data_IF_650394382707
#
_entry.id   IF_650394382707
#
_cell.length_a   1.000
_cell.length_b   1.000
_cell.length_c   1.000
_cell.angle_alpha   90.00
_cell.angle_beta   90.00
_cell.angle_gamma   90.00
#
_symmetry.space_group_name_H-M   'P 1'
#
loop_
_entity.id
_entity.type
_entity.pdbx_description
1 polymer ?
#
# COMPACT_ATOMS: atom_id res chain seq x y z
N UNK A 1 -25.41 37.50 31.48
CA UNK A 1 -26.32 36.45 31.37
C UNK A 1 -24.78 35.09 31.77
N UNK A 2 -24.86 34.86 33.22
CA UNK A 2 -24.16 33.91 33.55
C UNK A 2 -25.44 32.41 33.17
N UNK A 3 -24.75 31.35 32.43
CA UNK A 3 -25.53 30.39 31.83
C UNK A 3 -25.85 29.45 32.78
N UNK A 4 -26.95 29.06 33.47
CA UNK A 4 -27.70 28.07 34.35
C UNK A 4 -27.23 26.72 34.17
N UNK A 5 -25.75 26.41 33.26
CA UNK A 5 -25.30 25.45 32.51
C UNK A 5 -25.46 24.20 33.55
N UNK A 6 -25.14 24.71 34.76
CA UNK A 6 -25.49 23.71 35.80
C UNK A 6 -26.61 23.20 36.18
N UNK A 7 -27.61 24.15 36.36
CA UNK A 7 -28.83 23.68 36.61
C UNK A 7 -29.39 22.77 35.58
N UNK A 8 -29.56 23.14 34.41
CA UNK A 8 -29.72 22.07 33.19
C UNK A 8 -28.98 20.81 32.79
N UNK A 9 -28.11 20.64 33.75
CA UNK A 9 -27.38 19.60 33.67
C UNK A 9 -28.09 18.43 35.00
N UNK A 10 -27.96 18.80 35.82
CA UNK A 10 -28.33 18.48 36.75
C UNK A 10 -29.65 18.00 36.85
N UNK A 11 -30.81 19.24 36.24
CA UNK A 11 -32.00 18.56 35.72
C UNK A 11 -32.22 17.78 34.62
N UNK A 12 -31.61 17.59 33.53
CA UNK A 12 -31.36 16.75 32.59
C UNK A 12 -30.88 15.55 32.83
N UNK A 13 -30.07 15.19 34.09
CA UNK A 13 -29.09 13.86 34.97
C UNK A 13 -30.53 13.40 35.31
N UNK A 14 -31.41 14.33 36.25
CA UNK A 14 -32.47 13.63 37.11
C UNK A 14 -33.17 13.20 36.47
N UNK A 15 -33.74 13.60 34.92
CA UNK A 15 -34.56 13.16 34.39
C UNK A 15 -34.88 11.62 34.13
N UNK A 16 -33.42 11.88 33.54
CA UNK A 16 -32.45 10.59 32.68
C UNK A 16 -32.96 9.41 33.77
N UNK A 17 -32.61 10.08 34.81
CA UNK A 17 -32.79 8.88 35.99
C UNK A 17 -34.44 8.08 36.60
N UNK A 18 -35.09 9.71 36.26
CA UNK A 18 -36.14 9.02 36.80
C UNK A 18 -37.21 8.54 35.64
N UNK A 19 -37.04 8.75 34.06
CA UNK A 19 -37.57 7.23 33.61
C UNK A 19 -35.83 6.28 33.30
N UNK A 20 -35.64 5.67 33.88
CA UNK A 20 -34.42 4.78 33.86
C UNK A 20 -34.84 3.51 32.74
N UNK A 21 -35.62 2.58 32.38
CA UNK A 21 -36.24 2.07 31.05
C UNK A 21 -36.05 2.56 30.21
N UNK A 22 -36.56 3.48 29.52
CA UNK A 22 -36.62 4.49 29.04
C UNK A 22 -35.15 5.22 28.34
N UNK A 23 -34.33 5.65 29.30
CA UNK A 23 -33.15 6.74 28.85
C UNK A 23 -31.93 5.02 28.83
N UNK A 24 -32.18 4.18 29.68
CA UNK A 24 -31.55 3.19 28.94
C UNK A 24 -31.12 2.46 27.68
N UNK A 25 -32.94 1.95 27.68
CA UNK A 25 -32.62 1.85 26.12
C UNK A 25 -32.71 2.81 25.27
N UNK A 26 -32.58 3.94 25.32
CA UNK A 26 -31.82 5.11 24.33
C UNK A 26 -30.45 4.68 24.04
N UNK A 27 -29.69 4.83 25.09
CA UNK A 27 -28.05 4.74 25.18
C UNK A 27 -27.68 3.47 24.53
N UNK A 28 -28.62 2.52 25.01
CA UNK A 28 -28.18 1.17 24.24
C UNK A 28 -28.36 1.45 22.63
N UNK A 29 -29.87 1.93 22.34
CA UNK A 29 -29.50 2.26 20.94
C UNK A 29 -28.26 3.00 20.27
N UNK A 30 -27.74 3.91 21.05
CA UNK A 30 -26.98 5.39 20.65
C UNK A 30 -25.52 4.48 20.27
N UNK A 31 -25.10 3.58 22.07
CA UNK A 31 -24.03 2.77 21.85
C UNK A 31 -23.65 2.14 20.80
N UNK A 32 -24.72 1.58 20.40
CA UNK A 32 -24.59 0.30 19.24
C UNK A 32 -24.70 1.12 17.97
N UNK A 33 -25.47 1.95 17.74
CA UNK A 33 -25.10 2.32 16.42
C UNK A 33 -23.80 3.12 16.72
N UNK A 34 -22.96 4.01 17.53
CA UNK A 34 -21.95 4.02 17.50
C UNK A 34 -20.29 2.77 17.49
N UNK A 35 -20.78 2.16 18.02
CA UNK A 35 -20.13 1.00 17.35
C UNK A 35 -19.73 -0.16 16.24
N UNK A 36 -21.69 0.05 15.33
CA UNK A 36 -21.70 -0.50 14.42
C UNK A 36 -20.90 0.62 13.89
N UNK A 37 -20.65 1.92 13.25
CA UNK A 37 -20.39 2.85 12.59
C UNK A 37 -19.14 2.86 12.80
N UNK A 38 -18.96 2.76 13.97
CA UNK A 38 -17.08 2.65 14.50
C UNK A 38 -16.51 1.71 13.70
N UNK A 39 -16.89 0.23 13.82
CA UNK A 39 -16.72 -0.84 13.28
C UNK A 39 -16.76 -0.80 11.46
N UNK A 40 -17.69 -0.23 10.95
CA UNK A 40 -17.52 -0.35 9.14
C UNK A 40 -16.71 0.63 8.73
N UNK A 41 -16.33 1.79 9.59
CA UNK A 41 -15.21 2.84 9.25
C UNK A 41 -13.96 2.18 9.50
N UNK A 42 -13.46 1.65 10.43
CA UNK A 42 -12.04 0.67 10.80
C UNK A 42 -12.24 -0.75 9.68
N UNK A 43 -13.08 -1.09 9.24
CA UNK A 43 -12.91 -2.12 8.41
C UNK A 43 -12.63 -1.43 6.93
N UNK A 44 -13.35 -0.34 6.53
CA UNK A 44 -13.21 0.02 5.22
C UNK A 44 -12.22 1.12 5.16
N UNK A 45 -11.36 1.44 6.12
CA UNK A 45 -10.22 2.16 6.24
C UNK A 45 -8.63 1.11 6.25
N UNK A 46 -9.21 -0.42 6.94
CA UNK A 46 -8.37 -1.49 6.49
C UNK A 46 -8.39 -1.94 5.72
N UNK A 47 -9.24 -1.87 4.45
CA UNK A 47 -9.63 -1.94 3.31
C UNK A 47 -8.55 -1.95 2.80
N UNK A 48 -9.01 0.04 2.47
CA UNK A 48 -8.65 0.50 1.73
C UNK A 48 -6.89 0.71 1.32
N UNK A 49 -6.58 0.16 2.71
CA UNK A 49 -5.18 0.55 3.12
C UNK A 49 -4.52 -0.69 2.44
N UNK A 50 -5.32 -1.74 3.02
CA UNK A 50 -4.11 -3.47 2.09
C UNK A 50 -4.51 -3.13 0.46
N UNK A 51 -5.50 -2.66 0.15
CA UNK A 51 -5.55 -2.85 -0.85
C UNK A 51 -4.82 -2.01 -1.65
N UNK A 52 -4.39 -0.67 -1.12
CA UNK A 52 -3.03 0.21 -1.82
C UNK A 52 -2.04 -0.43 -1.54
N UNK A 53 -1.30 -1.31 -0.58
CA UNK A 53 -0.55 -2.33 -0.63
C UNK A 53 -0.05 -3.45 -1.20
N UNK A 54 -1.47 -4.00 -1.70
CA UNK A 54 -1.31 -5.12 -2.85
C UNK A 54 -1.21 -4.71 -4.05
N UNK A 55 -1.67 -3.27 -4.63
CA UNK A 55 -1.29 -2.93 -5.57
C UNK A 55 -0.03 -2.98 -5.49
N UNK A 56 0.48 -1.94 -4.80
CA UNK A 56 2.21 -1.76 -4.68
C UNK A 56 3.03 -3.13 -4.66
N UNK A 57 2.52 -3.77 -4.47
CA UNK A 57 3.18 -5.76 -4.66
C UNK A 57 2.99 -6.53 -5.99
N UNK A 58 2.01 -5.63 -6.75
CA UNK A 58 1.51 -6.35 -7.88
C UNK A 58 3.02 -5.13 -9.00
N UNK A 59 4.13 -5.42 -8.77
CA UNK A 59 4.93 -5.06 -9.28
C UNK A 59 5.28 -6.22 -10.76
N UNK A 60 5.61 -5.78 -11.75
CA UNK A 60 6.28 -6.23 -13.10
C UNK A 60 7.72 -6.17 -12.96
N UNK A 61 8.46 -6.96 -12.32
CA UNK A 61 10.17 -7.14 -12.58
C UNK A 61 10.48 -7.70 -13.93
N UNK A 62 10.91 -6.39 -14.94
CA UNK A 62 11.38 -6.76 -15.96
C UNK A 62 13.22 -6.69 -15.83
N UNK A 63 13.38 -7.84 -16.32
CA UNK A 63 15.26 -7.83 -16.28
C UNK A 63 15.90 -7.39 -17.41
N UNK A 64 17.03 -6.44 -17.47
CA UNK A 64 17.71 -6.11 -18.07
C UNK A 64 18.95 -6.80 -18.91
N UNK A 65 19.10 -6.81 -20.00
CA UNK A 65 20.37 -7.53 -20.82
C UNK A 65 22.03 -7.26 -19.98
N UNK A 66 22.10 -8.52 -19.59
CA UNK A 66 23.77 -8.52 -18.56
C UNK A 66 25.00 -8.22 -19.50
N UNK A 67 25.06 -7.59 -21.39
CA UNK A 67 25.89 -6.84 -21.81
C UNK A 67 25.61 -5.82 -21.60
N UNK A 68 24.46 -4.88 -20.77
CA UNK A 68 24.68 -3.19 -21.01
C UNK A 68 25.21 -2.53 -19.63
N UNK A 69 25.92 -1.55 -20.05
CA UNK A 69 26.27 -0.98 -19.07
C UNK A 69 25.24 -0.26 -17.95
N UNK A 70 26.05 0.20 -16.60
CA UNK A 70 25.11 0.32 -15.43
C UNK A 70 24.13 2.03 -16.30
N UNK A 71 25.06 2.89 -16.79
CA UNK A 71 24.63 3.81 -17.20
C UNK A 71 23.60 3.70 -18.62
N UNK A 72 23.46 2.87 -19.39
CA UNK A 72 22.48 2.27 -20.44
C UNK A 72 21.62 1.86 -20.05
N UNK A 73 21.82 0.97 -19.28
CA UNK A 73 20.92 0.32 -18.32
C UNK A 73 19.71 1.45 -17.78
N UNK A 74 20.23 2.35 -17.05
CA UNK A 74 19.41 3.33 -16.24
C UNK A 74 18.62 4.39 -17.46
N UNK A 75 19.05 4.47 -18.77
CA UNK A 75 18.77 5.15 -19.73
C UNK A 75 17.75 4.24 -20.29
N UNK A 76 17.41 3.24 -20.38
CA UNK A 76 16.33 2.81 -20.72
C UNK A 76 15.02 2.81 -20.16
N UNK A 77 14.97 3.62 -18.78
CA UNK A 77 13.97 4.24 -17.68
C UNK A 77 12.79 4.88 -18.89
N UNK A 78 13.22 5.47 -19.57
CA UNK A 78 12.59 7.08 -20.32
C UNK A 78 11.59 5.94 -21.08
N UNK A 79 12.24 4.81 -22.10
CA UNK A 79 11.74 3.98 -22.49
C UNK A 79 10.69 3.32 -22.20
N UNK A 80 11.01 2.77 -20.50
CA UNK A 80 10.02 1.71 -20.06
C UNK A 80 8.36 2.66 -19.68
N UNK A 81 8.86 3.84 -19.18
CA UNK A 81 7.92 4.88 -18.94
C UNK A 81 6.86 5.33 -19.86
N UNK A 82 7.80 5.59 -21.26
CA UNK A 82 6.92 5.46 -22.39
C UNK A 82 5.53 4.47 -22.63
N UNK A 83 5.91 3.08 -22.34
CA UNK A 83 5.25 1.94 -23.02
C UNK A 83 3.48 2.15 -22.32
N UNK A 84 2.65 2.46 -22.81
CA UNK A 84 1.27 2.45 -22.51
C UNK A 84 0.85 1.01 -21.05
N UNK A 85 0.25 2.13 -19.94
CA UNK A 85 -0.32 1.36 -18.90
C UNK A 85 0.91 1.32 -17.59
N UNK A 86 2.08 2.11 -18.25
CA UNK A 86 2.99 1.67 -17.68
C UNK A 86 3.19 3.26 -16.46
N UNK A 87 2.71 3.07 -15.01
CA UNK A 87 2.48 4.56 -14.66
C UNK A 87 3.68 5.00 -13.57
N UNK A 88 4.74 3.82 -13.12
CA UNK A 88 5.74 3.91 -12.66
C UNK A 88 7.23 3.00 -13.26
N UNK A 89 8.02 3.39 -13.57
CA UNK A 89 9.33 2.51 -13.68
C UNK A 89 10.55 2.98 -12.77
N UNK A 90 10.45 1.97 -11.43
CA UNK A 90 11.97 2.04 -10.88
C UNK A 90 13.12 1.29 -11.11
N UNK A 91 14.37 2.20 -11.36
CA UNK A 91 15.53 0.92 -11.79
C UNK A 91 16.05 0.08 -10.76
N UNK A 92 16.27 -0.71 -10.24
CA UNK A 92 16.82 -1.68 -9.08
C UNK A 92 18.22 -2.28 -9.72
N UNK A 93 19.25 -1.35 -9.29
CA UNK A 93 20.65 -2.11 -9.81
C UNK A 93 20.76 -3.63 -8.50
N UNK A 94 22.29 -4.10 -9.51
CA UNK A 94 21.91 -5.73 -8.48
C UNK A 94 22.67 -5.32 -7.24
N UNK A 95 23.15 -4.33 -6.88
CA UNK A 95 23.16 -4.33 -5.48
C UNK A 95 22.35 -3.84 -4.52
N UNK A 96 21.38 -3.26 -5.11
CA UNK A 96 20.09 -2.69 -4.45
C UNK A 96 19.08 -4.08 -4.71
N UNK A 97 19.29 -4.82 -5.71
CA UNK A 97 18.49 -6.19 -5.67
C UNK A 97 19.09 -6.90 -4.33
N UNK A 98 20.23 -7.08 -4.58
CA UNK A 98 20.78 -7.98 -2.90
C UNK A 98 20.50 -7.19 -2.34
N UNK A 99 20.82 -6.60 -1.69
CA UNK A 99 20.53 -5.60 -0.34
C UNK A 99 18.92 -5.79 -0.18
N UNK A 100 17.95 -5.69 -0.81
CA UNK A 100 16.59 -5.61 -1.01
C UNK A 100 15.94 -7.20 -0.73
N UNK A 101 17.13 -8.38 -1.27
CA UNK A 101 17.00 -9.78 -1.12
C UNK A 101 17.26 -10.10 0.45
N UNK A 102 18.72 -9.71 0.90
CA UNK A 102 19.31 -9.83 2.06
C UNK A 102 18.31 -9.30 2.86
N UNK A 103 17.58 -7.89 3.24
CA UNK A 103 16.42 -7.55 4.05
C UNK A 103 15.68 -7.91 4.45
N UNK A 104 14.86 -9.27 3.41
CA UNK A 104 14.18 -9.81 4.09
C UNK A 104 14.33 -11.15 4.87
N UNK A 105 15.85 -11.49 5.10
CA UNK A 105 16.48 -12.42 5.96
C UNK A 105 17.08 -12.46 7.02
N UNK A 106 17.15 -12.74 7.79
CA UNK A 106 17.98 -12.49 9.87
C UNK A 106 19.07 -12.71 9.38
N UNK A 107 20.17 -11.52 9.83
CA UNK A 107 21.45 -10.91 10.08
C UNK A 107 22.14 -12.47 9.94
N UNK A 108 21.47 -13.58 10.33
CA UNK A 108 22.86 -14.84 10.39
C UNK A 108 22.71 -16.23 8.97
N UNK A 109 21.94 -15.76 8.25
CA UNK A 109 21.58 -16.66 7.44
C UNK A 109 22.67 -16.80 6.37
N UNK A 110 22.88 -17.92 5.63
CA UNK A 110 23.75 -18.28 4.74
C UNK A 110 23.73 -17.12 3.23
N UNK A 111 22.64 -15.90 3.84
CA UNK A 111 22.17 -15.27 2.31
C UNK A 111 23.06 -13.81 2.26
N UNK A 112 23.22 -13.79 3.81
CA UNK A 112 24.01 -12.56 4.34
C UNK A 112 25.30 -12.17 3.12
N UNK A 113 26.17 -12.95 2.21
CA UNK A 113 26.94 -13.24 2.12
C UNK A 113 26.87 -13.54 0.11
N UNK A 114 25.66 -12.68 0.04
CA UNK A 114 25.90 -13.19 -1.77
C UNK A 114 26.15 -12.46 -2.52
N UNK A 115 26.94 -12.95 -3.44
CA UNK A 115 28.03 -12.06 -4.42
C UNK A 115 26.62 -10.97 -5.24
N UNK A 116 27.04 -9.61 -5.52
CA UNK A 116 25.85 -9.12 -6.09
C UNK A 116 25.57 -9.53 -7.75
N UNK A 117 27.26 -10.35 -8.53
CA UNK A 117 26.79 -10.45 -9.69
C UNK A 117 25.93 -11.94 -9.69
N UNK A 118 25.96 -12.22 -9.04
CA UNK A 118 24.61 -13.33 -9.07
C UNK A 118 22.69 -12.84 -9.25
N UNK A 119 22.86 -11.37 -9.26
CA UNK A 119 21.38 -10.59 -8.97
C UNK A 119 21.80 -10.16 -10.77
N UNK A 120 20.67 -9.67 -11.08
CA UNK A 120 20.44 -8.82 -12.56
C UNK A 120 19.85 -7.49 -12.34
N UNK A 121 20.40 -6.56 -13.26
CA UNK A 121 19.62 -4.81 -12.83
C UNK A 121 18.02 -5.72 -13.57
N UNK A 122 17.53 -4.40 -13.16
CA UNK A 122 16.19 -4.75 -13.08
C UNK A 122 15.14 -3.74 -12.98
N UNK A 123 14.10 -3.49 -13.75
CA UNK A 123 13.16 -2.27 -13.50
C UNK A 123 11.95 -2.98 -12.75
N UNK A 124 11.19 -2.46 -11.57
CA UNK A 124 10.19 -2.82 -11.08
C UNK A 124 9.05 -1.58 -11.79
N UNK A 125 8.26 -2.53 -11.89
CA UNK A 125 7.10 -1.20 -13.18
C UNK A 125 6.03 -1.61 -12.36
N UNK A 126 5.07 -0.81 -11.91
CA UNK A 126 3.63 -0.40 -11.60
C UNK A 126 2.79 -0.03 -12.62
N UNK A 127 1.56 -0.63 -12.95
CA UNK A 127 0.69 -0.76 -13.94
C UNK A 127 -0.25 0.84 -13.77
N UNK A 128 -1.17 0.86 -14.44
CA UNK A 128 -2.42 1.85 -13.94
C UNK A 128 -3.13 1.00 -13.93
N UNK A 129 -3.68 -0.06 -14.51
CA UNK A 129 -4.46 -0.87 -14.71
C UNK A 129 -4.10 -2.49 -14.72
N UNK A 130 -4.18 -3.60 -13.73
CA UNK A 130 -3.56 -4.61 -13.80
C UNK A 130 -4.42 -5.42 -14.80
N UNK A 131 -5.53 -5.54 -15.39
CA UNK A 131 -6.63 -6.07 -16.25
C UNK A 131 -5.48 -5.50 -17.78
N UNK A 132 -4.62 -5.11 -18.15
CA UNK A 132 -3.58 -5.06 -19.31
C UNK A 132 -2.66 -5.17 -18.94
N UNK A 133 -2.48 -6.09 -18.09
CA UNK A 133 -0.72 -6.60 -18.15
C UNK A 133 0.02 -7.21 -18.93
N UNK A 134 -0.80 -8.36 -19.23
CA UNK A 134 -0.72 -9.02 -20.55
C UNK A 134 -0.24 -8.53 -21.76
N UNK A 135 -0.89 -7.30 -21.87
CA UNK A 135 -0.43 -6.62 -23.59
C UNK A 135 0.76 -5.99 -23.13
N UNK A 136 0.83 -5.20 -21.66
CA UNK A 136 2.16 -4.71 -21.34
C UNK A 136 3.21 -5.04 -21.38
N UNK A 137 3.19 -6.16 -20.86
CA UNK A 137 3.83 -7.11 -21.19
C UNK A 137 4.76 -7.35 -22.33
N UNK A 138 3.44 -7.93 -23.36
CA UNK A 138 4.35 -8.17 -24.62
C UNK A 138 4.77 -6.58 -25.07
N UNK A 139 4.27 -5.19 -24.68
CA UNK A 139 5.36 -4.21 -25.25
C UNK A 139 6.46 -3.78 -24.57
N UNK A 140 6.75 -4.42 -23.57
CA UNK A 140 7.55 -4.34 -22.61
C UNK A 140 8.70 -4.80 -23.28
N UNK A 141 8.51 -6.38 -23.72
CA UNK A 141 9.29 -7.59 -24.87
C UNK A 141 9.78 -6.31 -25.25
N UNK A 142 9.15 -5.92 -26.50
CA UNK A 142 9.64 -5.48 -27.54
C UNK A 142 10.73 -3.82 -27.80
N UNK A 143 11.40 -3.48 -26.38
CA UNK A 143 12.15 -2.79 -25.69
C UNK A 143 13.12 -3.34 -25.84
N UNK A 144 14.22 -2.26 -26.35
CA UNK A 144 15.40 -3.27 -26.44
C UNK A 144 15.93 -3.02 -25.35
N UNK A 145 16.96 -4.15 -24.98
CA UNK A 145 17.77 -4.21 -24.03
C UNK A 145 16.64 -4.54 -22.09
N UNK A 146 15.40 -5.43 -23.14
CA UNK A 146 14.73 -5.69 -21.75
C UNK A 146 14.71 -7.31 -22.36
N UNK A 147 15.36 -7.98 -21.02
CA UNK A 147 15.47 -9.58 -21.44
C UNK A 147 14.04 -10.41 -20.82
#
# INVERSE_FOLDING_TARGET
>A
MKGNFGYFFREGSRNMFSHGFMSFAAIGITVACLLIMGTFSLVAYNADYNLKNLQKENAILAFIDETLSDEDARALQSKVEAVPNVADATFVSREQARDSYVAQYDENDLYANLDPSIFRHRFVIHLQDDALLSETVEALRQVDGIA
#
